data_IF_811730411669
#
_entry.id   IF_811730411669
#
_cell.length_a   1.000
_cell.length_b   1.000
_cell.length_c   1.000
_cell.angle_alpha   90.00
_cell.angle_beta   90.00
_cell.angle_gamma   90.00
#
_symmetry.space_group_name_H-M   'P 1'
#
loop_
_entity.id
_entity.type
_entity.pdbx_description
1 polymer ?
#
# COMPACT_ATOMS: atom_id res chain seq x y z
N UNK A 1 -25.38 8.82 2.12
CA UNK A 1 -23.70 8.98 2.15
C UNK A 1 -22.97 8.45 1.13
N UNK A 2 -21.95 9.15 0.68
CA UNK A 2 -21.04 9.14 -0.11
C UNK A 2 -19.48 8.43 0.72
N UNK A 3 -19.88 6.66 0.88
CA UNK A 3 -18.67 5.53 1.57
C UNK A 3 -17.12 6.07 1.02
N UNK A 4 -16.28 6.35 1.47
CA UNK A 4 -15.28 6.57 1.51
C UNK A 4 -14.74 5.30 0.89
N UNK A 5 -14.03 5.27 -0.19
CA UNK A 5 -13.17 3.82 -0.09
C UNK A 5 -11.61 4.55 -0.15
N UNK A 6 -11.07 3.70 0.66
CA UNK A 6 -9.73 3.54 0.97
C UNK A 6 -8.58 3.07 -0.65
N UNK A 7 -7.72 3.96 -0.75
CA UNK A 7 -6.37 3.30 -1.37
C UNK A 7 -6.23 1.74 -1.37
N UNK A 8 -5.75 1.46 -2.04
CA UNK A 8 -4.72 0.13 -1.82
C UNK A 8 -3.43 0.25 -1.55
N UNK A 9 -2.81 -0.37 -1.39
CA UNK A 9 -1.14 -0.58 -0.68
C UNK A 9 -0.84 -0.95 -1.93
N UNK A 10 -0.14 0.19 -2.31
CA UNK A 10 0.98 0.01 -3.43
C UNK A 10 2.42 -0.28 -3.29
N UNK A 11 2.83 -1.56 -4.03
CA UNK A 11 3.92 -2.52 -4.07
C UNK A 11 4.82 -2.42 -5.23
N UNK A 12 5.90 -2.63 -4.91
CA UNK A 12 6.57 -3.36 -6.31
C UNK A 12 7.11 -4.49 -6.64
N UNK A 13 7.49 -4.84 -7.35
CA UNK A 13 8.28 -6.42 -7.28
C UNK A 13 9.86 -6.05 -8.11
N UNK A 14 10.63 -7.31 -7.86
CA UNK A 14 12.21 -6.71 -8.34
C UNK A 14 12.49 -5.99 -9.35
N UNK A 15 11.46 -6.35 -10.13
CA UNK A 15 11.98 -5.42 -11.74
C UNK A 15 11.86 -3.99 -11.28
N UNK A 16 10.63 -2.91 -10.11
CA UNK A 16 10.37 -1.73 -9.84
C UNK A 16 9.01 -1.64 -11.10
N UNK A 17 8.48 -2.70 -10.99
CA UNK A 17 7.22 -2.50 -11.94
C UNK A 17 6.23 -2.51 -10.59
N UNK A 18 5.01 -1.55 -10.75
CA UNK A 18 4.03 -0.93 -9.19
C UNK A 18 3.03 -1.61 -9.57
N UNK A 19 2.23 -2.51 -8.46
CA UNK A 19 1.31 -3.05 -8.31
C UNK A 19 0.26 -2.50 -6.91
N UNK A 20 -1.35 -2.65 -7.17
CA UNK A 20 -1.77 -2.48 -6.08
C UNK A 20 -2.28 -3.81 -5.61
N UNK A 21 -2.46 -3.24 -3.85
CA UNK A 21 -2.86 -4.94 -3.25
C UNK A 21 -4.17 -5.46 -3.30
N UNK A 22 -4.66 -6.48 -3.56
CA UNK A 22 -5.79 -6.88 -3.91
C UNK A 22 -6.41 -6.68 -2.69
N UNK A 23 -5.98 -6.32 -1.02
CA UNK A 23 -6.76 -6.43 0.13
C UNK A 23 -6.38 -5.51 1.08
N UNK A 24 -4.89 -4.99 1.06
CA UNK A 24 -4.20 -4.28 1.93
C UNK A 24 -4.27 -3.36 1.33
N UNK A 25 -4.89 -2.20 2.54
CA UNK A 25 -5.28 -0.59 2.13
C UNK A 25 -4.06 0.15 2.84
N UNK A 26 -3.92 1.33 2.00
CA UNK A 26 -2.83 2.34 2.55
C UNK A 26 -2.44 2.26 3.95
N UNK A 27 -0.87 2.46 3.85
CA UNK A 27 -0.63 3.12 5.61
C UNK A 27 0.22 3.95 5.44
N UNK A 28 0.19 4.86 6.41
CA UNK A 28 1.05 6.01 7.17
C UNK A 28 2.11 5.71 8.00
N UNK A 29 3.32 6.51 8.19
CA UNK A 29 3.88 6.43 8.75
C UNK A 29 4.49 7.46 9.76
N UNK A 30 4.18 7.70 10.39
CA UNK A 30 5.03 9.02 11.37
C UNK A 30 5.77 8.54 12.35
N UNK A 31 7.41 8.80 12.13
CA UNK A 31 8.42 8.46 12.73
C UNK A 31 8.55 6.99 12.83
N UNK A 32 8.46 6.37 14.41
CA UNK A 32 8.55 4.73 14.30
C UNK A 32 7.21 4.49 14.46
N UNK A 33 5.93 4.96 14.19
CA UNK A 33 4.44 4.89 14.45
C UNK A 33 4.02 4.52 13.24
N UNK A 34 3.26 3.46 13.05
CA UNK A 34 2.40 3.06 11.89
C UNK A 34 0.56 3.42 11.80
N UNK A 35 0.44 4.55 10.99
CA UNK A 35 -0.84 4.76 11.33
C UNK A 35 -1.95 4.68 10.33
N UNK A 36 -2.86 4.37 10.13
CA UNK A 36 -3.99 4.87 8.81
C UNK A 36 -4.41 6.26 9.13
N UNK A 37 -4.12 6.93 8.06
CA UNK A 37 -4.43 8.00 8.12
C UNK A 37 -6.15 8.54 7.71
N UNK A 38 -6.70 9.57 8.24
CA UNK A 38 -8.13 9.64 8.20
C UNK A 38 -8.52 10.05 6.81
N UNK A 39 -9.69 9.68 5.94
CA UNK A 39 -10.08 10.33 4.92
C UNK A 39 -9.94 11.28 4.52
N UNK A 40 -10.05 12.56 5.82
CA UNK A 40 -9.73 13.81 5.05
C UNK A 40 -8.87 14.36 5.25
N UNK A 41 -7.54 13.75 5.32
CA UNK A 41 -6.24 13.90 5.46
C UNK A 41 -5.49 13.52 3.95
N UNK A 42 -6.48 12.85 3.17
CA UNK A 42 -6.41 12.45 1.84
C UNK A 42 -6.48 13.15 0.77
N UNK A 43 -5.84 13.48 -0.54
CA UNK A 43 -6.42 13.74 -1.36
C UNK A 43 -5.52 13.42 -2.83
N UNK A 44 -6.70 13.01 -3.48
CA UNK A 44 -6.44 12.50 -5.23
C UNK A 44 -4.89 12.48 -5.16
N UNK A 45 -4.23 11.89 -5.47
CA UNK A 45 -2.64 11.80 -6.47
C UNK A 45 -2.65 13.05 -7.65
N UNK A 46 -2.12 14.34 -7.50
CA UNK A 46 -1.99 14.87 -8.12
C UNK A 46 -1.45 14.55 -9.44
N UNK A 47 -1.60 15.03 -10.72
CA UNK A 47 -1.84 14.65 -12.21
C UNK A 47 -0.16 15.02 -12.50
N UNK A 48 0.66 14.11 -13.08
CA UNK A 48 1.85 14.13 -12.68
C UNK A 48 3.12 13.84 -12.10
N UNK A 49 2.05 13.28 -11.22
CA UNK A 49 2.89 12.64 -9.93
C UNK A 49 3.48 11.29 -10.29
N UNK A 50 5.13 11.06 -9.92
CA UNK A 50 5.84 9.74 -10.06
C UNK A 50 6.13 9.50 -8.83
N UNK A 51 6.03 7.82 -9.31
CA UNK A 51 6.03 7.12 -7.75
C UNK A 51 7.66 6.28 -8.24
N UNK A 52 8.21 5.55 -7.02
CA UNK A 52 9.79 5.60 -7.06
C UNK A 52 9.81 4.46 -6.19
N UNK A 53 10.35 3.32 -6.77
CA UNK A 53 10.72 2.05 -5.64
C UNK A 53 11.91 2.60 -4.95
N UNK A 54 12.01 1.53 -4.11
CA UNK A 54 13.50 1.23 -2.71
C UNK A 54 13.89 0.13 -3.12
N UNK A 55 15.12 -0.14 -3.82
CA UNK A 55 15.07 -1.86 -3.26
C UNK A 55 15.48 -1.96 -2.31
N UNK A 56 15.06 -3.55 -1.68
CA UNK A 56 14.72 -4.03 -0.50
C UNK A 56 13.97 -3.72 0.60
N UNK A 57 12.99 -2.77 0.36
CA UNK A 57 11.79 -2.40 1.28
C UNK A 57 10.89 -3.09 1.05
N UNK A 58 10.50 -3.65 2.34
CA UNK A 58 9.16 -4.42 2.14
C UNK A 58 7.80 -3.33 2.93
N UNK A 59 6.75 -3.50 1.88
CA UNK A 59 5.89 -2.23 1.55
C UNK A 59 4.92 -2.88 3.17
N UNK A 60 4.56 -1.95 3.83
CA UNK A 60 3.10 -2.31 4.71
C UNK A 60 1.98 -1.41 4.91
N UNK A 61 1.11 -2.76 4.90
CA UNK A 61 0.11 -2.08 4.46
C UNK A 61 -1.06 -2.13 5.80
N UNK A 62 -2.01 -1.85 5.72
CA UNK A 62 -3.31 -1.86 6.76
C UNK A 62 -4.14 -3.24 6.59
N UNK A 63 -4.59 -4.18 7.00
CA UNK A 63 -5.20 -5.25 6.91
C UNK A 63 -6.64 -4.77 7.52
N UNK A 64 -7.96 -4.32 6.80
CA UNK A 64 -9.14 -4.31 7.38
C UNK A 64 -9.58 -5.16 8.46
N UNK A 65 -9.49 -6.71 7.77
CA UNK A 65 -10.10 -7.66 8.32
C UNK A 65 -9.29 -7.99 9.91
N UNK A 66 -8.04 -8.53 9.93
CA UNK A 66 -7.52 -8.42 11.35
C UNK A 66 -6.82 -7.05 11.99
N UNK A 67 -7.47 -5.80 10.99
CA UNK A 67 -7.59 -4.50 12.03
C UNK A 67 -6.33 -4.39 12.74
N UNK A 68 -5.30 -4.60 11.81
CA UNK A 68 -3.20 -4.04 11.92
C UNK A 68 -2.42 -4.10 11.23
N UNK A 69 -1.42 -3.55 10.63
CA UNK A 69 -0.15 -3.25 10.07
C UNK A 69 0.39 -4.72 9.89
N UNK A 70 0.19 -5.14 8.37
CA UNK A 70 0.73 -6.60 7.94
C UNK A 70 1.93 -5.90 6.89
N UNK A 71 3.15 -6.92 7.56
CA UNK A 71 4.10 -6.23 6.30
C UNK A 71 4.04 -7.48 5.10
N UNK A 72 3.77 -6.83 3.81
CA UNK A 72 3.56 -7.78 2.50
C UNK A 72 4.79 -8.06 2.18
N UNK A 73 5.39 -9.31 2.26
CA UNK A 73 6.82 -9.83 1.83
C UNK A 73 6.49 -10.28 0.32
N UNK A 74 5.21 -10.59 0.27
CA UNK A 74 4.75 -11.62 -0.90
C UNK A 74 3.50 -11.55 -1.51
N UNK A 75 2.78 -11.19 -2.21
CA UNK A 75 1.63 -11.12 -2.36
C UNK A 75 1.08 -11.58 -3.80
N UNK A 76 -0.10 -12.25 -3.43
CA UNK A 76 -0.57 -13.34 -4.73
C UNK A 76 -1.45 -12.14 -5.76
N UNK A 77 -1.08 -11.87 -6.39
CA UNK A 77 -1.81 -10.59 -7.55
C UNK A 77 -2.15 -11.75 -8.80
N UNK A 78 -3.82 -11.88 -9.04
CA UNK A 78 -4.19 -12.61 -10.32
C UNK A 78 -3.81 -13.93 -10.34
N UNK A 79 -3.36 -14.78 -9.38
CA UNK A 79 -2.90 -15.91 -9.22
C UNK A 79 -1.23 -16.39 -9.25
N UNK A 80 -0.99 -15.09 -9.57
CA UNK A 80 1.15 -15.35 -9.24
C UNK A 80 1.51 -14.68 -8.03
N UNK A 81 1.81 -15.83 -7.64
CA UNK A 81 3.05 -14.71 -6.41
C UNK A 81 4.10 -13.68 -7.28
N UNK A 82 3.95 -12.54 -6.38
CA UNK A 82 5.24 -11.22 -6.86
C UNK A 82 5.63 -11.32 -5.56
N UNK A 83 6.63 -11.43 -5.53
CA UNK A 83 8.08 -11.04 -4.34
C UNK A 83 7.65 -9.38 -4.15
N UNK A 84 7.48 -8.52 -3.13
CA UNK A 84 7.79 -7.30 -3.12
C UNK A 84 8.93 -6.61 -2.82
N UNK A 85 9.69 -5.96 -3.37
CA UNK A 85 10.87 -5.25 -3.45
C UNK A 85 10.86 -3.38 -3.37
#
# INVERSE_FOLDING_TARGET
MATFEYPRLVFSDPEGKIFDHPRLQLAGRSGDRMNLPHPSELVPLPAGSQLFTMPGRIPIGWDPEEGSFVAAEKVKVEGKEIPCH
#
